data_IF_015112942677
#
_entry.id   IF_015112942677
#
_cell.length_a   1.000
_cell.length_b   1.000
_cell.length_c   1.000
_cell.angle_alpha   90.00
_cell.angle_beta   90.00
_cell.angle_gamma   90.00
#
_symmetry.space_group_name_H-M   'P 1'
#
loop_
_entity.id
_entity.type
_entity.pdbx_description
1 polymer ?
#
# COMPACT_ATOMS: atom_id res chain seq x y z
N UNK A 1 30.75 -1.81 5.29
CA UNK A 1 30.48 -1.54 5.22
C UNK A 1 29.36 -1.02 5.31
N UNK A 2 29.48 -1.27 5.87
CA UNK A 2 28.01 -0.93 6.06
C UNK A 2 27.15 -0.50 5.57
N UNK A 3 27.39 -0.24 4.59
CA UNK A 3 26.42 0.55 3.87
C UNK A 3 25.18 -0.29 3.41
N UNK A 4 25.62 -1.45 3.58
CA UNK A 4 24.39 -1.66 3.37
C UNK A 4 23.65 -2.14 5.00
N UNK A 5 24.06 -2.29 6.16
CA UNK A 5 23.40 -2.38 7.11
C UNK A 5 22.35 -1.04 7.17
N UNK A 6 22.91 -0.21 6.85
CA UNK A 6 22.13 0.61 6.74
C UNK A 6 20.61 0.78 6.42
N UNK A 7 19.51 0.72 6.99
CA UNK A 7 18.49 0.62 6.21
C UNK A 7 18.18 2.34 5.74
N UNK A 8 17.41 2.39 4.56
CA UNK A 8 16.64 3.68 4.32
C UNK A 8 15.29 4.01 4.60
N UNK A 9 15.32 5.09 5.21
CA UNK A 9 14.42 5.10 6.10
C UNK A 9 12.85 5.74 5.08
N UNK A 10 14.19 6.71 4.13
CA UNK A 10 13.14 7.44 2.84
C UNK A 10 12.29 5.87 1.92
N UNK A 11 13.66 5.33 1.51
CA UNK A 11 12.85 4.20 0.99
C UNK A 11 11.43 3.29 1.25
N UNK A 12 11.77 3.31 3.00
CA UNK A 12 10.73 2.28 3.47
C UNK A 12 9.53 3.11 3.79
N UNK A 13 9.29 4.93 4.04
CA UNK A 13 8.77 5.44 4.08
C UNK A 13 7.89 5.76 2.36
N UNK A 14 8.33 5.23 1.28
CA UNK A 14 7.90 5.33 -0.17
C UNK A 14 7.24 4.32 -0.04
N UNK A 15 7.86 3.26 0.19
CA UNK A 15 7.25 1.79 0.70
C UNK A 15 5.82 1.82 0.62
N UNK A 16 5.97 2.52 2.50
CA UNK A 16 3.91 2.28 3.19
C UNK A 16 3.49 2.77 2.41
N UNK A 17 4.03 4.25 1.69
CA UNK A 17 2.82 5.12 1.04
C UNK A 17 2.50 4.45 -0.32
N UNK A 18 3.61 3.99 -0.66
CA UNK A 18 2.44 2.96 -2.21
C UNK A 18 1.51 1.87 -1.66
N UNK A 19 1.73 1.26 -0.16
CA UNK A 19 1.03 0.29 0.13
C UNK A 19 -0.08 0.59 0.47
N UNK A 20 -0.30 1.77 1.31
CA UNK A 20 -1.41 2.28 1.69
C UNK A 20 -1.94 2.88 0.66
N UNK A 21 -1.12 3.64 -0.61
CA UNK A 21 -2.47 4.14 -1.46
C UNK A 21 -3.05 2.55 -2.69
N UNK A 22 -2.45 1.73 -2.55
CA UNK A 22 -2.95 0.46 -3.32
C UNK A 22 -3.93 0.05 -1.98
N UNK A 23 -4.19 -0.01 -0.83
CA UNK A 23 -5.41 -0.30 -0.05
C UNK A 23 -6.37 0.62 0.15
N UNK A 24 -6.10 1.94 -0.04
CA UNK A 24 -7.07 3.04 -0.37
C UNK A 24 -7.79 2.53 -1.67
N UNK A 25 -7.33 2.50 -2.55
CA UNK A 25 -7.97 2.35 -4.16
C UNK A 25 -8.53 1.25 -3.88
N UNK A 26 -8.24 0.51 -3.64
CA UNK A 26 -8.93 -1.21 -3.80
C UNK A 26 -10.08 -1.18 -2.80
N UNK A 27 -10.21 -0.59 -1.51
CA UNK A 27 -11.36 -0.44 -0.26
C UNK A 27 -11.67 0.46 -1.01
N UNK A 28 -11.52 1.58 -1.71
CA UNK A 28 -12.61 2.74 -1.86
C UNK A 28 -13.56 2.03 -3.05
N UNK A 29 -13.23 1.14 -4.18
CA UNK A 29 -13.75 0.32 -5.36
C UNK A 29 -14.48 -0.82 -4.52
N UNK A 30 -14.14 -0.95 -3.13
CA UNK A 30 -15.03 -2.88 -2.79
C UNK A 30 -14.63 -3.90 -3.82
N UNK A 31 -13.11 -3.70 -4.22
CA UNK A 31 -12.57 -4.97 -4.47
C UNK A 31 -12.03 -5.55 -3.26
N UNK A 32 -12.27 -7.06 -3.67
CA UNK A 32 -11.22 -7.77 -2.40
C UNK A 32 -9.81 -7.81 -2.98
N UNK A 33 -9.18 -8.05 -1.84
CA UNK A 33 -7.22 -8.64 -2.23
C UNK A 33 -7.40 -10.01 -3.33
N UNK A 34 -8.12 -10.56 -3.43
CA UNK A 34 -7.92 -11.63 -4.82
C UNK A 34 -7.98 -11.03 -5.77
N UNK A 35 -8.52 -9.61 -6.27
CA UNK A 35 -8.77 -9.48 -7.85
C UNK A 35 -7.48 -9.03 -8.17
N UNK A 36 -6.68 -8.64 -7.00
CA UNK A 36 -5.66 -7.85 -7.32
C UNK A 36 -4.52 -8.48 -7.17
N UNK A 37 -4.50 -9.88 -6.65
CA UNK A 37 -3.65 -10.81 -6.90
C UNK A 37 -3.79 -11.25 -8.40
N UNK A 38 -5.17 -11.70 -9.00
CA UNK A 38 -5.19 -11.98 -10.20
C UNK A 38 -4.23 -11.10 -10.99
N UNK A 39 -4.52 -9.64 -10.93
CA UNK A 39 -3.99 -8.74 -11.57
C UNK A 39 -2.35 -8.94 -12.08
N UNK A 40 -1.90 -9.31 -11.01
CA UNK A 40 -0.46 -9.78 -11.58
C UNK A 40 0.03 -10.64 -11.18
N UNK A 41 -0.66 -12.14 -11.33
CA UNK A 41 -0.67 -13.84 -11.44
C UNK A 41 0.00 -13.96 -10.33
N UNK A 42 -0.38 -13.24 -8.70
CA UNK A 42 0.03 -13.67 -7.65
C UNK A 42 -1.15 -14.32 -6.89
N UNK A 43 -0.46 -15.21 -6.15
CA UNK A 43 -1.63 -16.24 -4.92
C UNK A 43 -1.88 -15.08 -4.06
N UNK A 44 -3.05 -15.01 -3.19
CA UNK A 44 -3.69 -14.57 -2.58
C UNK A 44 -2.98 -14.14 -1.58
N UNK A 45 -1.62 -15.06 -0.54
CA UNK A 45 -0.84 -14.62 -0.30
C UNK A 45 -0.03 -14.16 -0.24
N UNK A 46 0.55 -14.34 -1.67
CA UNK A 46 1.59 -13.00 -1.92
C UNK A 46 0.83 -11.59 -2.15
N UNK A 47 0.27 -11.49 -2.62
CA UNK A 47 -0.53 -10.35 -2.74
C UNK A 47 -0.57 -9.74 -1.49
N UNK A 48 -0.85 -10.32 -0.20
CA UNK A 48 -1.44 -10.00 0.99
C UNK A 48 -0.15 -9.53 1.30
N UNK A 49 1.07 -9.76 1.34
CA UNK A 49 2.48 -9.81 1.64
C UNK A 49 2.32 -8.29 1.32
N UNK A 50 2.24 -8.16 -0.40
CA UNK A 50 2.17 -6.60 -1.07
C UNK A 50 2.04 -5.14 -0.21
N UNK A 51 0.46 -5.66 0.44
CA UNK A 51 -0.23 -4.89 0.94
C UNK A 51 -0.15 -4.25 2.43
N UNK A 52 0.76 -5.01 2.77
CA UNK A 52 1.08 -5.54 4.50
C UNK A 52 2.79 -4.50 4.29
N UNK A 53 3.17 -4.29 3.43
CA UNK A 53 4.64 -4.21 3.16
C UNK A 53 5.68 -4.74 3.59
N UNK A 54 5.28 -5.92 3.47
CA UNK A 54 6.17 -7.31 3.93
C UNK A 54 7.06 -7.44 2.38
N UNK A 55 6.76 -7.69 1.60
CA UNK A 55 7.41 -7.55 0.52
C UNK A 55 6.91 -6.09 -0.51
N UNK A 56 7.76 -5.58 -1.36
CA UNK A 56 7.96 -4.73 -2.11
C UNK A 56 7.47 -5.57 -3.08
N UNK A 57 5.94 -4.31 -3.56
CA UNK A 57 6.23 -4.48 -5.61
C UNK A 57 6.61 -4.19 -6.35
N UNK A 58 6.60 -4.92 -7.37
CA UNK A 58 7.63 -4.57 -8.41
C UNK A 58 6.59 -3.53 -9.49
N UNK A 59 7.35 -2.92 -9.76
CA UNK A 59 7.13 -1.63 -11.10
C UNK A 59 6.13 -2.09 -11.93
N UNK A 60 6.21 -3.16 -12.80
CA UNK A 60 5.52 -4.42 -13.39
C UNK A 60 4.09 -4.32 -12.94
N UNK A 61 4.24 -5.22 -11.75
CA UNK A 61 3.00 -5.29 -10.97
C UNK A 61 2.21 -4.33 -10.88
N UNK A 62 2.78 -2.86 -10.14
CA UNK A 62 1.64 -1.84 -10.41
C UNK A 62 1.14 -1.29 -11.59
N UNK A 63 2.00 -1.28 -12.60
CA UNK A 63 1.55 -1.20 -13.85
C UNK A 63 0.29 -1.99 -14.03
N UNK A 64 0.72 -3.18 -14.25
CA UNK A 64 -0.64 -4.27 -14.71
C UNK A 64 -1.58 -3.66 -13.51
N UNK A 65 -1.54 -3.70 -12.67
CA UNK A 65 -2.66 -3.32 -11.61
C UNK A 65 -3.34 -1.92 -12.08
N UNK A 66 -3.05 -1.00 -12.55
CA UNK A 66 -3.18 0.22 -13.04
C UNK A 66 -3.79 0.61 -14.29
N UNK A 67 -3.05 -0.37 -14.99
CA UNK A 67 -4.05 -0.64 -16.48
C UNK A 67 -5.46 -1.51 -16.42
N UNK A 68 -5.45 -2.50 -15.73
CA UNK A 68 -6.46 -3.46 -15.51
C UNK A 68 -7.32 -2.47 -14.82
N UNK A 69 -7.29 -1.66 -14.04
CA UNK A 69 -8.25 -0.96 -12.96
C UNK A 69 -8.45 0.32 -13.77
N UNK A 70 -7.43 0.97 -14.22
CA UNK A 70 -7.74 2.10 -14.69
C UNK A 70 -7.49 3.80 -13.67
N UNK A 71 -6.44 2.45 -12.82
CA UNK A 71 -5.92 4.03 -11.50
C UNK A 71 -4.66 4.74 -12.40
N UNK A 72 -4.88 5.69 -11.77
CA UNK A 72 -3.49 6.54 -11.68
C UNK A 72 -2.48 6.09 -11.66
N UNK A 73 -1.79 5.76 -12.16
CA UNK A 73 -0.07 5.28 -11.16
C UNK A 73 0.50 6.12 -10.93
N UNK A 74 0.57 7.47 -11.05
CA UNK A 74 1.38 8.69 -10.55
C UNK A 74 0.90 9.05 -9.04
N UNK A 75 -0.48 8.97 -8.72
CA UNK A 75 -1.22 9.19 -7.63
C UNK A 75 -0.15 8.21 -6.45
N UNK A 76 -0.79 6.73 -7.21
CA UNK A 76 -0.15 5.75 -6.07
C UNK A 76 1.59 5.50 -5.66
N UNK A 77 2.01 6.15 -6.84
CA UNK A 77 3.61 5.99 -6.98
C UNK A 77 3.99 7.51 -5.94
N UNK A 78 3.50 8.51 -6.41
CA UNK A 78 4.21 9.74 -5.49
C UNK A 78 2.97 10.74 -4.71
N UNK A 79 1.67 10.32 -4.78
CA UNK A 79 0.78 11.03 -3.84
C UNK A 79 0.42 10.38 -2.80
N UNK A 80 0.28 11.52 -1.54
CA UNK A 80 0.18 10.88 -0.58
C UNK A 80 -0.82 10.56 -0.27
N UNK A 81 -0.97 9.54 0.68
CA UNK A 81 -1.90 8.75 0.54
C UNK A 81 -3.25 9.45 1.46
N UNK A 82 -2.44 10.33 2.61
CA UNK A 82 -3.62 10.99 3.46
C UNK A 82 -4.33 12.16 2.72
N UNK A 83 -3.62 12.98 2.01
CA UNK A 83 -4.35 14.03 0.88
C UNK A 83 -5.28 13.40 0.07
N UNK A 84 -4.83 12.11 -0.52
CA UNK A 84 -5.55 11.29 -1.53
C UNK A 84 -7.01 11.34 -0.77
N UNK A 85 -6.90 10.65 0.12
CA UNK A 85 -8.27 9.96 1.00
C UNK A 85 -8.82 10.97 1.42
N UNK A 86 -8.85 12.44 2.09
CA UNK A 86 -8.77 13.84 2.44
C UNK A 86 -10.10 13.85 1.20
N UNK A 87 -9.44 14.40 0.11
CA UNK A 87 -9.97 14.63 -1.61
C UNK A 87 -10.73 13.82 -1.77
N UNK A 88 -11.14 12.71 -1.30
CA UNK A 88 -11.99 11.61 -1.75
C UNK A 88 -13.35 11.40 -0.37
N UNK A 89 -12.91 11.83 0.84
CA UNK A 89 -13.59 12.34 1.57
C UNK A 89 -14.88 13.31 1.34
N UNK A 90 -14.21 14.41 0.47
CA UNK A 90 -14.88 15.87 0.40
C UNK A 90 -16.37 15.80 0.21
N UNK A 91 -16.67 14.57 -0.77
CA UNK A 91 -18.27 14.26 -0.98
C UNK A 91 -19.06 13.58 -0.23
N UNK A 92 -18.57 13.23 1.01
CA UNK A 92 -19.34 13.28 2.70
C UNK A 92 -19.32 14.07 3.23
N UNK A 93 -21.08 15.06 3.43
CA UNK A 93 -21.06 15.85 4.58
C UNK A 93 -21.16 15.26 5.59
N UNK A 94 -21.97 14.39 6.15
CA UNK A 94 -22.11 14.20 7.55
C UNK A 94 -21.51 13.24 8.26
N UNK A 95 -21.48 11.70 7.33
CA UNK A 95 -20.59 11.03 8.22
C UNK A 95 -19.84 10.21 7.18
N UNK A 96 -18.61 9.79 7.53
CA UNK A 96 -17.88 9.01 6.53
C UNK A 96 -17.92 7.60 6.55
N UNK A 97 -18.02 7.19 5.36
CA UNK A 97 -18.51 5.80 4.73
C UNK A 97 -17.66 4.31 5.54
N UNK A 98 -18.26 3.69 5.66
CA UNK A 98 -17.47 2.49 6.58
C UNK A 98 -16.15 2.08 6.17
N UNK A 99 -16.31 2.46 4.73
CA UNK A 99 -15.23 1.96 4.03
C UNK A 99 -13.54 2.99 4.03
N UNK A 100 -13.78 4.15 4.63
CA UNK A 100 -12.99 5.12 5.49
C UNK A 100 -11.98 4.25 6.45
N UNK A 101 -12.99 4.03 7.68
CA UNK A 101 -12.51 3.38 8.42
C UNK A 101 -11.93 2.18 8.30
N UNK A 102 -12.13 1.74 7.56
CA UNK A 102 -11.49 -0.13 6.97
C UNK A 102 -9.98 0.85 6.61
N UNK A 103 -9.68 1.46 5.86
CA UNK A 103 -8.61 1.74 5.02
C UNK A 103 -7.88 2.39 5.99
N UNK A 104 -8.49 3.42 7.32
CA UNK A 104 -7.71 3.77 8.38
C UNK A 104 -6.92 2.68 9.32
N UNK A 105 -7.28 1.42 9.48
CA UNK A 105 -7.15 0.06 9.88
C UNK A 105 -5.93 -0.55 9.19
N UNK A 106 -6.28 -0.60 8.25
CA UNK A 106 -5.15 -1.77 7.48
C UNK A 106 -3.80 -0.80 7.16
N UNK A 107 -4.04 1.09 7.16
CA UNK A 107 -2.94 1.87 7.37
C UNK A 107 -2.29 1.35 9.00
N UNK A 108 -2.86 1.28 9.62
CA UNK A 108 -2.49 1.56 10.96
C UNK A 108 -1.42 -0.35 10.68
N UNK A 109 -1.82 -1.31 10.29
CA UNK A 109 -1.47 -2.21 10.26
C UNK A 109 -0.29 -2.70 8.98
N UNK A 110 -0.12 -1.74 8.05
CA UNK A 110 0.69 -1.10 7.16
C UNK A 110 2.15 -0.50 7.73
N UNK A 111 1.80 0.07 9.02
CA UNK A 111 2.90 1.00 9.27
C UNK A 111 3.67 -0.01 10.57
N UNK A 112 2.47 -1.02 11.60
CA UNK A 112 3.08 -1.88 11.99
C UNK A 112 4.14 -2.95 11.63
N UNK A 113 3.47 -3.45 10.33
CA UNK A 113 4.27 -4.47 9.35
C UNK A 113 5.57 -4.20 8.82
N UNK A 114 5.44 -3.26 8.29
CA UNK A 114 6.84 -2.49 8.17
C UNK A 114 7.76 -2.33 8.94
N UNK A 115 7.46 -1.66 10.23
CA UNK A 115 8.73 -1.17 10.87
C UNK A 115 9.07 -2.28 11.38
N UNK A 116 8.19 -3.26 11.22
CA UNK A 116 8.69 -4.49 12.24
C UNK A 116 9.61 -5.16 11.35
N UNK A 117 8.93 -5.38 9.66
CA UNK A 117 10.44 -6.08 8.69
C UNK A 117 11.33 -5.04 8.54
N UNK A 118 11.88 -3.66 8.77
CA UNK A 118 12.69 -3.03 8.69
C UNK A 118 13.88 -3.26 10.23
N UNK A 119 13.29 -3.51 11.24
CA UNK A 119 13.78 -3.60 12.64
C UNK A 119 14.56 -4.96 12.44
N UNK A 120 13.43 -6.09 12.08
CA UNK A 120 13.85 -7.75 12.02
C UNK A 120 15.29 -7.85 11.03
N UNK A 121 15.54 -7.20 9.75
CA UNK A 121 16.28 -7.09 9.10
C UNK A 121 17.30 -6.37 9.65
N UNK A 122 17.70 -5.49 10.30
CA UNK A 122 19.00 -5.08 11.17
C UNK A 122 19.13 -5.57 12.01
N UNK A 123 18.42 -6.60 12.50
CA UNK A 123 18.80 -7.73 13.86
C UNK A 123 19.62 -8.72 12.97
N UNK A 124 19.17 -9.06 12.04
CA UNK A 124 19.71 -10.03 10.98
C UNK A 124 21.04 -10.04 10.79
N UNK A 125 21.23 -8.53 10.44
CA UNK A 125 22.35 -8.24 9.76
C UNK A 125 23.85 -7.88 11.28
#
# INVERSE_FOLDING_TARGET
>A
MGRRARKNWNNLEISKRIAKQLVLHRLWNELPQRELAKDINASFQQYQKLEKCVNRIFAEQLVSICNNRKWDSSVILQGNPEDTIREWIKEFNDALPKKYYKVINQWEMIDKSAENNYFRGREIE
#
